data_IF_208868300168
#
_entry.id   IF_208868300168
#
_cell.length_a   1.000
_cell.length_b   1.000
_cell.length_c   1.000
_cell.angle_alpha   90.00
_cell.angle_beta   90.00
_cell.angle_gamma   90.00
#
_symmetry.space_group_name_H-M   'P 1'
#
loop_
_entity.id
_entity.type
_entity.pdbx_description
1 polymer ?
#
# COMPACT_ATOMS: atom_id res chain seq x y z
N UNK A 1 9.66 -0.55 44.04
CA UNK A 1 9.02 0.21 43.37
C UNK A 1 8.92 -0.07 41.97
N UNK A 2 8.37 0.26 41.24
CA UNK A 2 8.51 -0.12 39.63
C UNK A 2 9.19 1.01 38.97
N UNK A 3 10.02 0.44 38.16
CA UNK A 3 11.00 0.86 37.75
C UNK A 3 10.22 2.16 36.52
N UNK A 4 10.45 3.41 36.59
CA UNK A 4 10.04 4.04 35.47
C UNK A 4 9.70 3.57 34.15
N UNK A 5 10.76 2.91 34.08
CA UNK A 5 10.88 2.59 32.37
C UNK A 5 9.44 1.46 32.49
N UNK A 6 9.38 0.88 33.24
CA UNK A 6 8.42 -0.34 33.23
C UNK A 6 7.22 0.31 33.35
N UNK A 7 7.22 1.17 34.23
CA UNK A 7 5.43 2.83 34.09
C UNK A 7 5.12 3.02 32.26
N UNK A 8 6.17 3.46 31.82
CA UNK A 8 6.51 4.18 30.42
C UNK A 8 6.10 2.77 29.65
N UNK A 9 6.52 1.50 29.63
CA UNK A 9 6.05 0.65 28.84
C UNK A 9 4.62 0.10 29.00
N UNK A 10 4.30 -0.07 30.44
CA UNK A 10 3.04 -0.27 30.55
C UNK A 10 1.89 0.98 29.61
N UNK A 11 2.11 1.80 29.61
CA UNK A 11 1.31 3.20 29.32
C UNK A 11 1.92 2.80 27.54
N UNK A 12 3.25 2.94 27.05
CA UNK A 12 3.29 2.56 25.90
C UNK A 12 2.29 1.63 24.96
N UNK A 13 2.43 0.19 25.94
CA UNK A 13 1.30 -0.91 25.80
C UNK A 13 -0.63 -0.76 25.74
N UNK A 14 -0.61 0.08 26.65
CA UNK A 14 -2.21 0.83 26.14
C UNK A 14 -2.58 1.13 25.19
N UNK A 15 -1.52 2.04 24.66
CA UNK A 15 -1.52 3.18 24.06
C UNK A 15 -1.32 2.33 22.17
N UNK A 16 -0.39 1.33 22.16
CA UNK A 16 -0.29 1.08 21.10
C UNK A 16 -1.34 -0.43 21.12
N UNK A 17 -1.93 -0.93 21.76
CA UNK A 17 -3.41 -2.01 21.86
C UNK A 17 -4.47 -1.33 21.08
N UNK A 18 -4.55 -0.07 21.64
CA UNK A 18 -5.94 1.03 21.09
C UNK A 18 -5.62 1.29 19.78
N UNK A 19 -4.35 1.59 19.34
CA UNK A 19 -3.96 1.77 17.99
C UNK A 19 -4.66 0.72 16.93
N UNK A 20 -3.45 -0.31 17.85
CA UNK A 20 -3.97 -1.82 16.68
C UNK A 20 -5.36 -2.06 16.62
N UNK A 21 -6.30 -1.47 17.78
CA UNK A 21 -7.83 -1.78 17.97
C UNK A 21 -8.72 -1.51 16.82
N UNK A 22 -7.72 0.07 16.55
CA UNK A 22 -8.47 1.04 15.88
C UNK A 22 -9.10 0.12 14.47
N UNK A 23 -8.69 -0.65 13.62
CA UNK A 23 -9.56 -1.53 12.45
C UNK A 23 -11.02 -1.77 12.71
N UNK A 24 -11.05 -2.39 14.00
CA UNK A 24 -12.00 -3.00 15.01
C UNK A 24 -13.36 -2.54 14.00
N UNK A 25 -13.82 -1.30 13.67
CA UNK A 25 -15.18 -0.75 13.54
C UNK A 25 -15.33 -0.98 11.85
N UNK A 26 -13.79 -0.88 11.09
CA UNK A 26 -13.66 -0.74 9.56
C UNK A 26 -13.96 -3.20 9.45
N UNK A 27 -13.59 -3.47 10.28
CA UNK A 27 -13.47 -4.72 9.90
C UNK A 27 -14.64 -5.43 10.35
N UNK A 28 -15.71 -5.09 11.39
CA UNK A 28 -17.06 -4.99 11.61
C UNK A 28 -18.48 -4.48 10.10
N UNK A 29 -17.59 -3.76 9.39
CA UNK A 29 -18.21 -3.07 8.51
C UNK A 29 -18.04 -4.18 7.07
N UNK A 30 -16.62 -4.49 7.37
CA UNK A 30 -16.50 -5.42 5.91
C UNK A 30 -16.96 -6.97 6.38
N UNK A 31 -17.12 -7.01 7.78
CA UNK A 31 -18.36 -8.26 7.77
C UNK A 31 -19.71 -8.45 7.43
N UNK A 32 -20.21 -7.22 7.71
CA UNK A 32 -21.82 -7.15 7.71
C UNK A 32 -22.08 -6.81 6.35
N UNK A 33 -20.90 -6.51 5.61
CA UNK A 33 -21.08 -5.83 4.12
C UNK A 33 -20.54 -7.16 3.31
N UNK A 34 -20.14 -8.19 3.94
CA UNK A 34 -19.61 -9.61 3.02
C UNK A 34 -18.77 -9.07 1.95
N UNK A 35 -18.30 -7.68 2.12
CA UNK A 35 -17.10 -7.14 1.13
C UNK A 35 -16.49 -6.42 1.70
N UNK A 36 -14.93 -6.38 1.44
CA UNK A 36 -13.69 -5.36 1.45
C UNK A 36 -13.85 -4.26 0.83
N UNK A 37 -14.78 -3.86 0.47
CA UNK A 37 -15.14 -2.76 -0.56
C UNK A 37 -13.92 -2.09 -1.13
N UNK A 38 -13.32 -0.79 -1.04
CA UNK A 38 -12.20 -0.64 -1.39
C UNK A 38 -10.77 -0.44 -0.59
N UNK A 39 -11.21 -1.00 0.48
CA UNK A 39 -10.11 -0.80 1.84
C UNK A 39 -8.87 -2.25 0.76
N UNK A 40 -7.82 -2.01 1.54
CA UNK A 40 -6.87 -2.61 0.57
C UNK A 40 -5.98 -3.36 2.11
N UNK A 41 -5.19 -4.70 1.70
CA UNK A 41 -4.95 -5.66 2.93
C UNK A 41 -3.65 -5.25 3.25
N UNK A 42 -2.93 -4.57 2.41
CA UNK A 42 -1.44 -3.84 2.50
C UNK A 42 -1.18 -3.81 3.61
N UNK A 43 -1.75 -2.83 5.05
CA UNK A 43 -1.51 -1.74 5.63
C UNK A 43 -1.26 -3.37 6.68
N UNK A 44 -2.29 -4.23 6.51
CA UNK A 44 -2.65 -5.29 8.15
C UNK A 44 -1.66 -5.96 7.84
N UNK A 45 -1.09 -6.71 6.14
CA UNK A 45 -0.44 -7.60 6.06
C UNK A 45 1.18 -6.94 6.21
N UNK A 46 1.35 -5.58 5.77
CA UNK A 46 2.60 -5.24 6.77
C UNK A 46 3.08 -4.72 8.23
N UNK A 47 1.70 -4.78 8.77
CA UNK A 47 1.57 -4.41 9.91
C UNK A 47 1.95 -5.66 10.74
N UNK A 48 1.63 -6.51 10.79
CA UNK A 48 1.21 -8.34 10.10
C UNK A 48 3.18 -8.78 10.82
N UNK A 49 3.94 -8.45 9.73
CA UNK A 49 5.17 -8.70 9.83
C UNK A 49 6.37 -7.78 10.79
N UNK A 50 6.02 -6.58 10.49
CA UNK A 50 6.07 -5.74 11.65
C UNK A 50 5.82 -6.09 13.12
N UNK A 51 4.64 -6.39 13.56
CA UNK A 51 4.39 -7.13 14.80
C UNK A 51 4.87 -8.05 15.14
N UNK A 52 5.51 -9.14 14.42
CA UNK A 52 5.99 -10.32 14.15
C UNK A 52 7.48 -10.15 14.70
N UNK A 53 8.45 -9.10 13.50
CA UNK A 53 9.65 -9.38 14.03
C UNK A 53 9.69 -8.10 14.76
N UNK A 54 9.09 -7.29 15.49
CA UNK A 54 9.41 -6.96 17.20
C UNK A 54 8.97 -7.42 18.26
N UNK A 55 8.47 -9.03 17.98
CA UNK A 55 8.05 -9.96 19.05
C UNK A 55 9.49 -10.68 18.76
N UNK A 56 9.62 -10.90 18.06
CA UNK A 56 10.86 -12.00 18.10
C UNK A 56 12.08 -11.04 18.24
N UNK A 57 11.96 -9.25 18.19
CA UNK A 57 13.68 -8.50 18.92
C UNK A 57 13.12 -9.00 20.10
N UNK A 58 12.24 -8.49 21.26
CA UNK A 58 11.92 -8.55 21.94
C UNK A 58 12.14 -9.89 22.64
N UNK A 59 11.71 -11.02 22.16
CA UNK A 59 12.43 -12.25 23.03
C UNK A 59 13.96 -12.82 23.14
N UNK A 60 14.72 -12.27 22.02
CA UNK A 60 15.92 -12.12 22.03
C UNK A 60 16.44 -11.29 22.93
N UNK A 61 16.18 -9.87 23.26
CA UNK A 61 16.16 -9.14 24.32
C UNK A 61 16.15 -9.37 25.55
N UNK A 62 17.51 -9.20 26.46
CA UNK A 62 17.17 -9.24 27.87
C UNK A 62 16.07 -8.06 28.35
N UNK A 63 15.08 -8.41 28.82
CA UNK A 63 14.21 -7.51 29.48
C UNK A 63 13.35 -6.95 28.33
N UNK A 64 13.18 -7.61 27.29
CA UNK A 64 12.01 -7.10 26.22
C UNK A 64 11.07 -7.51 26.55
N UNK A 65 10.37 -7.60 27.58
CA UNK A 65 8.71 -8.14 28.15
C UNK A 65 8.11 -7.32 27.42
N UNK A 66 7.67 -5.71 27.67
CA UNK A 66 7.42 -4.98 27.66
C UNK A 66 7.12 -4.51 25.66
N UNK A 67 7.97 -5.22 24.96
CA UNK A 67 8.20 -5.30 23.26
C UNK A 67 7.24 -6.61 22.78
N UNK A 68 7.32 -7.81 23.46
CA UNK A 68 6.92 -8.41 23.30
C UNK A 68 5.60 -9.00 23.88
N UNK A 69 4.93 -8.25 24.50
CA UNK A 69 3.70 -8.20 25.04
C UNK A 69 2.64 -7.19 24.37
N UNK A 70 3.49 -6.07 23.87
CA UNK A 70 2.61 -5.07 23.10
C UNK A 70 2.52 -5.54 21.68
N UNK A 71 3.81 -6.11 20.86
CA UNK A 71 3.63 -6.56 19.88
C UNK A 71 3.23 -7.56 19.01
N UNK A 72 3.15 -9.01 20.11
CA UNK A 72 2.16 -10.20 20.25
C UNK A 72 0.85 -9.49 20.66
N UNK A 73 0.58 -9.14 20.90
CA UNK A 73 -0.95 -8.53 20.96
C UNK A 73 -1.16 -7.92 19.72
N UNK A 74 -0.77 -7.18 19.25
CA UNK A 74 -0.51 -6.07 17.82
C UNK A 74 -0.77 -7.86 17.16
N UNK A 75 0.13 -8.60 16.70
CA UNK A 75 0.37 -9.76 15.97
C UNK A 75 -0.89 -10.60 16.04
N UNK A 76 -1.14 -10.62 16.93
CA UNK A 76 -2.65 -11.70 17.15
C UNK A 76 -4.08 -10.79 16.39
N UNK A 77 -3.74 -9.83 16.48
CA UNK A 77 -4.95 -8.82 16.18
C UNK A 77 -4.91 -9.13 14.86
N UNK A 78 -3.80 -8.36 14.51
CA UNK A 78 -3.55 -8.61 12.41
C UNK A 78 -3.82 -9.62 11.73
N UNK A 79 -3.68 -11.07 12.53
CA UNK A 79 -4.06 -12.09 12.27
C UNK A 79 -5.22 -12.11 12.03
N UNK A 80 -5.90 -11.66 12.54
CA UNK A 80 -7.48 -12.13 12.77
C UNK A 80 -7.83 -10.93 11.60
N UNK A 81 -7.48 -9.60 11.31
CA UNK A 81 -8.06 -8.55 10.34
C UNK A 81 -7.31 -9.17 9.24
N UNK A 82 -5.85 -9.57 8.67
CA UNK A 82 -5.67 -10.30 7.52
C UNK A 82 -6.50 -11.71 7.07
N UNK A 83 -6.61 -12.52 7.89
CA UNK A 83 -7.21 -13.89 7.75
C UNK A 83 -8.75 -13.27 7.42
N UNK A 84 -9.62 -11.94 8.20
CA UNK A 84 -11.29 -11.32 7.72
C UNK A 84 -11.04 -10.91 6.56
N UNK A 85 -9.92 -10.25 5.94
CA UNK A 85 -9.62 -9.43 5.33
C UNK A 85 -9.49 -10.47 3.61
N UNK A 86 -8.67 -11.77 4.29
CA UNK A 86 -8.55 -12.64 3.14
C UNK A 86 -9.73 -13.67 2.67
N UNK A 87 -11.06 -13.60 3.55
CA UNK A 87 -12.18 -14.23 3.63
C UNK A 87 -13.25 -13.54 2.75
N UNK A 88 -12.89 -12.27 2.69
CA UNK A 88 -13.76 -11.65 2.38
C UNK A 88 -13.38 -10.46 1.13
N UNK A 89 -12.41 -11.09 0.69
CA UNK A 89 -11.90 -10.12 0.07
C UNK A 89 -12.42 -10.54 -1.69
N UNK A 90 -12.41 -9.57 -2.85
CA UNK A 90 -12.60 -10.33 -4.24
C UNK A 90 -11.85 -11.25 -4.80
N UNK A 91 -11.59 -12.29 -5.73
CA UNK A 91 -10.77 -13.15 -6.05
C UNK A 91 -9.31 -12.64 -6.59
N UNK A 92 -8.90 -11.62 -7.27
CA UNK A 92 -7.94 -10.70 -7.88
C UNK A 92 -7.27 -10.10 -6.48
N UNK A 93 -7.81 -9.42 -5.62
CA UNK A 93 -7.34 -8.98 -4.54
C UNK A 93 -6.81 -9.85 -3.51
N UNK A 94 -7.52 -10.93 -2.88
CA UNK A 94 -7.56 -11.92 -2.45
C UNK A 94 -6.42 -12.77 -2.91
N UNK A 95 -5.78 -13.16 -3.99
CA UNK A 95 -4.57 -13.67 -4.78
C UNK A 95 -3.45 -12.81 -4.23
N UNK A 96 -3.87 -11.65 -4.62
CA UNK A 96 -2.36 -10.72 -4.23
C UNK A 96 -2.19 -10.70 -2.97
N UNK A 97 -3.02 -10.71 -2.22
CA UNK A 97 -2.81 -10.64 -0.75
C UNK A 97 -2.43 -12.07 0.04
N UNK A 98 -3.00 -13.15 -0.58
CA UNK A 98 -2.10 -14.52 -0.05
C UNK A 98 -0.62 -14.26 -0.80
N UNK A 99 -0.38 -14.10 -2.11
CA UNK A 99 0.82 -13.74 -2.55
C UNK A 99 1.67 -13.11 -1.77
N UNK A 100 1.46 -11.98 -0.88
CA UNK A 100 2.01 -10.87 -0.03
C UNK A 100 2.24 -11.66 1.18
N UNK A 101 1.25 -12.28 1.88
CA UNK A 101 1.29 -12.93 2.80
C UNK A 101 2.52 -13.96 2.89
N UNK A 102 2.12 -14.85 2.26
CA UNK A 102 3.23 -16.22 1.68
C UNK A 102 4.63 -15.43 1.45
N UNK A 103 4.81 -14.50 0.64
CA UNK A 103 6.05 -13.85 0.74
C UNK A 103 6.74 -13.48 2.16
N UNK A 104 5.92 -12.23 2.51
CA UNK A 104 6.61 -11.24 3.61
C UNK A 104 6.49 -11.56 4.40
N UNK A 105 5.23 -12.31 5.03
CA UNK A 105 4.91 -13.08 6.60
C UNK A 105 5.49 -14.51 6.77
N UNK A 106 5.76 -15.40 5.97
CA UNK A 106 5.92 -16.88 6.26
C UNK A 106 7.29 -16.77 5.68
N UNK A 107 8.02 -16.71 4.35
CA UNK A 107 8.93 -16.71 3.67
C UNK A 107 10.13 -16.27 4.18
N UNK A 108 9.84 -14.88 4.15
CA UNK A 108 11.03 -13.90 4.98
C UNK A 108 10.80 -13.61 6.19
N UNK A 109 10.14 -13.42 7.19
CA UNK A 109 9.76 -14.00 8.20
C UNK A 109 10.80 -15.41 8.65
N UNK A 110 10.08 -16.27 8.06
CA UNK A 110 10.48 -17.29 8.44
C UNK A 110 12.27 -17.96 8.08
N UNK A 111 12.50 -16.83 6.95
CA UNK A 111 14.14 -16.93 6.65
C UNK A 111 15.32 -16.23 7.71
N UNK A 112 14.31 -14.62 8.16
CA UNK A 112 14.91 -13.94 9.25
C UNK A 112 15.05 -14.68 10.64
N UNK A 113 14.04 -15.27 11.11
CA UNK A 113 13.56 -16.60 11.99
C UNK A 113 15.00 -17.38 12.03
N UNK A 114 15.15 -18.29 11.37
CA UNK A 114 15.91 -19.21 10.95
C UNK A 114 17.79 -19.32 11.19
N UNK A 115 17.42 -18.07 9.71
CA UNK A 115 19.29 -17.27 9.97
C UNK A 115 19.80 -16.67 11.28
N UNK A 116 18.61 -16.03 11.85
CA UNK A 116 19.01 -15.74 13.06
C UNK A 116 19.26 -16.40 13.99
N UNK A 117 18.38 -17.70 14.48
CA UNK A 117 18.56 -19.03 15.48
C UNK A 117 19.70 -19.83 14.75
N UNK A 118 20.09 -20.24 13.72
CA UNK A 118 20.92 -20.91 13.15
C UNK A 118 22.25 -20.69 12.79
N UNK A 119 22.20 -19.80 11.81
CA UNK A 119 23.77 -18.97 11.41
C UNK A 119 24.35 -17.69 12.60
N UNK A 120 23.11 -16.69 12.66
CA UNK A 120 23.99 -15.55 14.08
C UNK A 120 24.41 -16.05 15.16
N UNK A 121 25.03 -15.74 15.71
CA UNK A 121 25.82 -15.63 17.09
C UNK A 121 25.71 -14.46 18.00
N UNK A 122 25.41 -14.64 19.17
CA UNK A 122 25.36 -13.56 20.48
C UNK A 122 24.93 -12.31 19.96
N UNK A 123 25.91 -11.37 20.27
CA UNK A 123 24.90 -10.12 20.17
C UNK A 123 24.23 -9.57 18.72
N UNK A 124 25.27 -10.27 18.14
CA UNK A 124 24.71 -9.89 16.54
C UNK A 124 23.29 -10.31 16.18
N UNK A 125 22.81 -11.55 16.78
CA UNK A 125 21.23 -11.54 16.74
C UNK A 125 20.75 -10.70 17.25
N UNK A 126 20.72 -9.66 17.66
CA UNK A 126 20.19 -8.55 18.55
C UNK A 126 19.86 -7.41 17.32
N UNK A 127 21.27 -7.54 16.79
CA UNK A 127 22.07 -6.38 16.40
C UNK A 127 21.04 -6.16 14.83
N UNK A 128 21.28 -7.80 14.17
CA UNK A 128 20.11 -7.95 12.56
C UNK A 128 19.05 -7.56 12.46
N UNK A 129 18.23 -8.64 14.13
CA UNK A 129 16.66 -8.21 14.05
C UNK A 129 16.46 -6.89 14.20
N UNK A 130 16.98 -5.99 15.45
CA UNK A 130 16.85 -4.60 15.61
C UNK A 130 16.99 -4.04 14.55
N UNK A 131 18.27 -3.89 12.99
CA UNK A 131 17.95 -2.96 12.35
C UNK A 131 16.77 -3.19 11.16
N UNK A 132 16.71 -4.67 11.05
CA UNK A 132 15.20 -4.71 10.12
C UNK A 132 14.14 -4.35 10.67
N UNK A 133 13.96 -4.62 11.85
CA UNK A 133 12.18 -4.15 13.00
C UNK A 133 12.90 -2.01 12.77
N UNK A 134 13.92 -1.83 12.81
CA UNK A 134 13.87 -0.35 12.83
C UNK A 134 13.51 0.22 11.37
N UNK A 135 14.60 -0.61 10.37
CA UNK A 135 13.97 0.09 8.85
C UNK A 135 12.51 -0.41 8.35
N UNK A 136 11.86 -1.29 9.06
CA UNK A 136 10.57 -1.36 8.31
C UNK A 136 9.34 -0.60 8.82
N UNK A 137 10.08 -0.52 10.48
CA UNK A 137 9.31 1.17 11.04
C UNK A 137 9.20 2.00 10.20
N UNK A 138 10.79 2.61 10.05
CA UNK A 138 10.61 3.77 8.99
C UNK A 138 10.15 3.74 7.97
N UNK A 139 10.44 2.80 6.95
CA UNK A 139 9.37 2.29 5.81
C UNK A 139 8.12 2.74 6.48
N UNK A 140 7.44 2.25 6.83
CA UNK A 140 6.12 2.24 7.43
C UNK A 140 5.34 3.66 7.56
N UNK A 141 6.50 4.70 7.90
CA UNK A 141 5.57 6.37 7.76
C UNK A 141 5.97 6.49 6.23
N UNK A 142 6.39 6.00 5.83
CA UNK A 142 5.79 6.76 3.77
C UNK A 142 4.57 6.80 3.96
N UNK A 143 3.64 6.29 4.56
CA UNK A 143 1.95 6.74 4.56
C UNK A 143 1.69 7.57 4.94
N UNK A 144 2.01 7.64 5.75
CA UNK A 144 1.56 9.30 7.51
C UNK A 144 2.34 10.08 6.52
N UNK A 145 4.02 10.20 6.19
CA UNK A 145 3.76 11.25 5.31
C UNK A 145 3.51 11.95 4.03
N UNK A 146 3.21 10.83 3.13
CA UNK A 146 2.48 10.68 2.19
C UNK A 146 1.06 11.81 2.00
N UNK A 147 0.67 11.15 3.33
CA UNK A 147 -0.59 12.03 3.97
C UNK A 147 -0.61 13.72 4.35
N UNK A 148 0.47 13.86 4.88
CA UNK A 148 0.88 15.13 4.98
C UNK A 148 1.24 16.40 4.28
N UNK A 149 1.11 15.24 2.82
CA UNK A 149 1.88 15.83 1.43
C UNK A 149 0.83 16.42 0.95
N UNK A 150 -0.22 15.85 1.15
CA UNK A 150 -1.71 15.96 0.57
C UNK A 150 -2.38 16.73 1.41
N UNK A 151 -2.22 17.25 2.51
CA UNK A 151 -2.97 17.93 3.96
C UNK A 151 -2.42 19.17 3.09
N UNK A 152 -1.02 19.59 2.98
CA UNK A 152 -0.64 20.39 2.36
C UNK A 152 -0.87 21.15 1.20
N UNK A 153 -1.11 20.07 0.25
CA UNK A 153 -1.34 20.61 -1.31
C UNK A 153 -2.70 20.47 -1.54
N UNK A 154 -3.52 20.25 -0.14
CA UNK A 154 -5.05 20.21 -0.34
C UNK A 154 -5.38 21.34 0.48
N UNK A 155 -4.97 21.94 1.37
CA UNK A 155 -5.41 22.85 2.22
C UNK A 155 -6.32 22.36 3.00
N UNK A 156 -6.44 21.09 3.54
CA UNK A 156 -7.64 20.75 3.66
C UNK A 156 -7.56 19.28 4.50
N UNK A 157 -7.83 19.04 6.07
CA UNK A 157 -7.52 18.23 7.48
C UNK A 157 -8.82 17.15 7.10
N UNK A 158 -9.60 17.37 6.08
CA UNK A 158 -10.34 16.13 5.54
C UNK A 158 -9.82 14.75 5.77
N UNK A 159 -8.66 14.45 5.80
CA UNK A 159 -7.34 13.29 5.25
C UNK A 159 -6.70 12.99 6.90
N UNK A 160 -6.70 13.73 7.90
CA UNK A 160 -6.09 13.62 9.03
C UNK A 160 -6.69 13.80 10.38
N UNK A 161 -7.36 12.51 10.36
CA UNK A 161 -8.22 12.31 12.01
C UNK A 161 -7.16 12.56 13.23
N UNK A 162 -7.80 13.49 13.94
CA UNK A 162 -7.20 13.99 15.15
C UNK A 162 -6.35 13.17 15.73
N UNK A 163 -7.76 12.06 16.30
CA UNK A 163 -7.06 11.64 16.78
C UNK A 163 -6.12 10.27 16.93
N UNK A 164 -6.13 9.99 15.45
CA UNK A 164 -5.19 8.81 14.90
C UNK A 164 -3.65 9.42 15.22
N UNK A 165 -3.84 10.62 14.80
CA UNK A 165 -2.61 11.76 14.94
C UNK A 165 -1.86 11.87 16.37
N UNK A 166 -2.89 12.09 17.30
CA UNK A 166 -2.60 12.24 18.63
C UNK A 166 -2.20 11.17 19.23
N UNK A 167 -2.77 10.14 19.16
CA UNK A 167 -2.63 8.55 19.72
C UNK A 167 -1.08 8.01 18.83
N UNK A 168 -0.52 8.36 17.49
CA UNK A 168 0.38 8.00 16.91
C UNK A 168 1.12 9.35 17.59
N UNK A 169 1.34 10.88 18.16
CA UNK A 169 2.23 11.07 18.78
C UNK A 169 2.63 10.55 19.86
N UNK A 170 1.70 10.63 20.89
CA UNK A 170 1.78 9.81 22.36
C UNK A 170 2.47 8.79 22.29
N UNK A 171 2.33 7.37 21.02
CA UNK A 171 2.74 5.95 21.28
C UNK A 171 4.56 6.78 20.59
N UNK A 172 5.18 7.52 19.95
CA UNK A 172 5.80 7.43 19.40
C UNK A 172 6.89 8.37 20.58
N UNK A 173 6.28 9.04 21.40
CA UNK A 173 6.75 10.07 22.69
C UNK A 173 7.33 9.10 23.56
N UNK A 174 6.10 8.19 24.27
CA UNK A 174 6.18 7.23 24.77
C UNK A 174 7.41 6.34 25.08
N UNK A 175 7.43 5.45 23.81
CA UNK A 175 7.45 4.47 23.13
C UNK A 175 9.54 4.89 22.81
N UNK A 176 9.81 6.21 22.78
CA UNK A 176 11.02 6.84 22.70
C UNK A 176 11.62 7.19 23.62
N UNK A 177 10.78 7.94 25.04
CA UNK A 177 11.35 7.50 26.31
C UNK A 177 11.57 6.77 27.00
N UNK A 178 10.74 5.27 26.65
CA UNK A 178 10.57 3.93 27.03
C UNK A 178 12.28 3.75 26.87
N UNK A 179 12.68 3.83 25.14
CA UNK A 179 13.65 3.72 24.58
C UNK A 179 14.98 4.23 24.86
N UNK A 180 15.31 5.35 25.55
CA UNK A 180 16.61 6.21 26.13
C UNK A 180 16.72 5.54 27.50
N UNK A 181 15.76 5.44 28.04
CA UNK A 181 15.79 4.62 29.54
C UNK A 181 16.21 3.27 29.77
N UNK A 182 16.16 2.60 28.60
CA UNK A 182 16.32 0.89 28.32
C UNK A 182 17.66 1.32 27.50
N UNK A 183 18.16 2.46 27.24
CA UNK A 183 19.29 2.24 25.80
C UNK A 183 19.31 1.49 24.91
N UNK A 184 18.03 1.52 24.03
CA UNK A 184 18.22 0.90 23.33
C UNK A 184 17.65 1.81 21.55
N UNK A 185 18.68 2.32 20.79
CA UNK A 185 18.89 3.00 20.23
C UNK A 185 17.44 2.50 19.04
N UNK A 186 17.58 0.41 18.86
CA UNK A 186 16.34 0.26 17.70
C UNK A 186 14.96 0.73 17.96
N UNK A 187 14.74 0.59 19.45
CA UNK A 187 13.70 1.28 19.33
C UNK A 187 13.64 2.73 19.46
N UNK A 188 14.39 3.48 19.79
CA UNK A 188 14.17 4.85 19.94
C UNK A 188 14.27 5.62 18.42
N UNK A 189 14.95 5.26 17.75
CA UNK A 189 15.29 5.77 16.49
C UNK A 189 13.73 6.14 15.67
N UNK A 190 13.53 5.03 15.25
CA UNK A 190 11.77 5.10 14.50
C UNK A 190 10.82 5.53 15.31
N UNK A 191 11.02 5.31 16.69
CA UNK A 191 9.85 6.02 17.35
C UNK A 191 9.99 7.29 17.82
N UNK A 192 11.41 7.97 17.56
CA UNK A 192 11.69 9.20 17.45
C UNK A 192 11.06 9.86 16.15
N UNK A 193 11.26 9.22 15.15
CA UNK A 193 10.93 10.16 13.72
C UNK A 193 9.42 9.43 13.71
N UNK A 194 8.44 8.78 14.27
CA UNK A 194 7.29 8.90 14.57
C UNK A 194 6.87 9.51 15.23
N UNK A 195 7.21 10.21 16.39
CA UNK A 195 6.78 11.37 17.47
C UNK A 195 7.20 12.12 16.46
N UNK A 196 7.93 12.85 15.70
CA UNK A 196 8.33 14.39 14.94
C UNK A 196 7.44 14.09 13.79
N UNK A 197 6.79 13.24 13.28
CA UNK A 197 6.03 13.38 12.28
C UNK A 197 4.50 13.39 12.98
N UNK A 198 4.13 12.58 14.01
CA UNK A 198 2.81 12.80 14.83
C UNK A 198 3.10 14.41 15.39
N UNK A 199 3.80 14.69 15.86
CA UNK A 199 3.57 16.37 15.99
C UNK A 199 3.33 17.21 14.41
N UNK A 200 4.36 16.94 13.74
CA UNK A 200 4.11 17.74 12.70
C UNK A 200 2.42 17.93 11.59
N UNK A 201 1.71 16.29 11.71
CA UNK A 201 0.49 16.14 12.06
C UNK A 201 -0.58 16.84 12.62
N UNK A 202 -0.13 16.89 13.84
CA UNK A 202 -0.79 17.31 14.69
C UNK A 202 -0.99 19.12 14.63
N UNK A 203 0.79 19.67 14.33
CA UNK A 203 0.42 21.11 13.90
C UNK A 203 -0.42 21.33 12.78
N UNK A 204 -0.01 20.93 11.35
CA UNK A 204 -1.19 21.07 9.92
C UNK A 204 -2.33 20.73 11.10
N UNK A 205 -2.79 19.88 11.22
CA UNK A 205 -4.23 19.54 11.69
C UNK A 205 -4.42 21.41 12.30
N UNK A 206 -4.07 21.74 13.23
CA UNK A 206 -4.47 22.90 13.74
C UNK A 206 -4.10 23.99 12.99
N UNK A 207 -3.04 24.18 12.03
CA UNK A 207 -3.25 25.51 11.07
C UNK A 207 -4.01 25.30 9.95
N UNK A 208 -4.93 24.03 9.48
CA UNK A 208 -5.50 24.24 8.56
C UNK A 208 -7.02 23.98 8.50
N UNK A 209 -7.05 23.24 10.14
CA UNK A 209 -9.04 23.19 11.04
C UNK A 209 -9.26 24.28 10.61
N UNK A 210 -9.23 25.77 11.19
CA UNK A 210 -9.91 26.91 10.96
C UNK A 210 -10.06 27.60 9.33
N UNK A 211 -9.63 26.61 8.32
CA UNK A 211 -9.89 27.70 7.12
C UNK A 211 -10.40 26.18 6.14
N UNK A 212 -11.64 25.46 6.89
CA UNK A 212 -12.30 24.03 5.82
C UNK A 212 -13.46 24.48 7.02
N UNK A 213 -14.79 24.90 5.97
CA UNK A 213 -16.15 24.50 6.30
C UNK A 213 -16.42 23.26 6.78
N UNK A 214 -17.03 23.87 7.89
CA UNK A 214 -17.40 22.55 8.45
C UNK A 214 -18.34 21.49 7.86
N UNK A 215 -17.92 20.27 8.34
CA UNK A 215 -18.53 19.34 7.68
C UNK A 215 -18.13 18.35 8.34
N UNK A 216 -18.68 17.62 9.85
CA UNK A 216 -18.46 16.81 10.03
C UNK A 216 -18.97 15.29 9.77
N UNK A 217 -17.39 14.74 9.42
CA UNK A 217 -17.37 12.97 9.17
C UNK A 217 -16.73 12.77 9.47
N UNK A 218 -16.08 11.72 11.54
CA UNK A 218 -15.37 10.82 11.60
C UNK A 218 -15.98 9.76 10.34
N UNK A 219 -14.47 8.67 10.13
CA UNK A 219 -14.72 7.36 9.85
C UNK A 219 -14.88 7.47 8.05
N UNK A 220 -13.88 7.96 7.55
CA UNK A 220 -13.30 7.97 6.02
C UNK A 220 -12.01 7.46 5.85
N UNK A 221 -11.35 7.94 7.01
CA UNK A 221 -9.56 8.37 6.43
C UNK A 221 -9.15 7.29 6.54
N UNK A 222 -8.77 5.83 6.49
CA UNK A 222 -8.04 4.96 6.18
C UNK A 222 -8.44 3.99 4.58
N UNK A 223 -9.80 3.82 4.35
CA UNK A 223 -10.33 3.14 3.18
C UNK A 223 -9.49 4.17 1.64
N UNK A 224 -10.21 5.70 2.20
CA UNK A 224 -10.53 6.40 1.17
C UNK A 224 -8.71 6.77 1.18
N UNK A 225 -7.88 7.17 2.07
CA UNK A 225 -6.66 7.27 1.30
C UNK A 225 -5.64 6.35 0.48
N UNK A 226 -5.95 4.98 0.85
CA UNK A 226 -5.69 4.31 0.27
C UNK A 226 -6.37 4.03 -1.29
N UNK A 227 -7.57 4.39 -1.76
CA UNK A 227 -8.40 4.16 -3.02
C UNK A 227 -7.99 5.49 -3.39
N UNK A 228 -7.66 6.44 -3.03
CA UNK A 228 -7.29 7.79 -3.89
C UNK A 228 -5.85 7.63 -4.02
N UNK A 229 -4.74 6.75 -3.59
CA UNK A 229 -3.57 6.99 -3.78
C UNK A 229 -3.26 6.20 -5.36
N UNK A 230 -4.07 5.33 -4.95
CA UNK A 230 -4.42 4.49 -6.33
C UNK A 230 -5.33 5.00 -7.67
N UNK A 231 -6.08 5.58 -7.36
CA UNK A 231 -6.30 6.72 -8.34
C UNK A 231 -4.98 7.84 -9.14
N UNK A 232 -4.24 8.42 -8.04
CA UNK A 232 -3.00 9.31 -8.69
C UNK A 232 -2.50 8.30 -9.11
N UNK A 233 -1.86 6.86 -9.03
CA UNK A 233 -0.53 6.37 -9.40
C UNK A 233 -1.68 5.92 -10.91
N UNK A 234 -2.56 5.57 -10.73
CA UNK A 234 -3.24 5.36 -12.25
C UNK A 234 -3.46 6.62 -13.22
N UNK A 235 -3.44 7.46 -12.92
CA UNK A 235 -3.59 8.64 -13.56
C UNK A 235 -2.15 9.03 -14.17
N UNK A 236 -1.03 8.64 -13.06
CA UNK A 236 0.34 9.00 -13.85
C UNK A 236 0.67 8.19 -14.52
N UNK A 237 0.20 7.29 -14.33
CA UNK A 237 0.80 5.62 -15.22
C UNK A 237 -0.04 5.87 -17.05
N UNK A 238 -1.33 6.73 -16.56
CA UNK A 238 -2.00 6.83 -17.94
C UNK A 238 -0.91 7.87 -18.62
N UNK A 239 -0.54 9.04 -17.63
CA UNK A 239 0.13 9.95 -18.51
C UNK A 239 1.46 9.62 -19.00
N UNK A 240 2.47 8.82 -18.11
CA UNK A 240 3.65 8.35 -18.84
C UNK A 240 3.24 7.26 -20.09
N UNK A 241 2.41 6.63 -19.80
CA UNK A 241 1.94 5.73 -21.48
C UNK A 241 1.50 6.67 -22.27
N UNK A 242 1.04 8.00 -22.04
CA UNK A 242 0.50 8.99 -23.05
C UNK A 242 1.82 9.46 -23.58
N UNK A 243 2.44 9.99 -23.15
CA UNK A 243 4.03 10.29 -23.17
C UNK A 243 5.05 9.17 -23.59
N UNK A 244 4.93 8.24 -23.78
CA UNK A 244 5.73 7.23 -24.41
C UNK A 244 5.25 6.76 -25.76
N UNK A 245 4.06 7.20 -26.02
CA UNK A 245 3.36 7.22 -27.60
C UNK A 245 3.89 8.33 -28.36
N UNK A 246 3.53 9.43 -27.53
CA UNK A 246 3.97 10.91 -28.28
C UNK A 246 5.61 10.78 -28.65
N UNK A 247 6.69 10.17 -27.84
CA UNK A 247 7.88 10.22 -27.96
C UNK A 247 8.03 9.16 -29.18
N UNK A 248 7.36 7.85 -29.38
CA UNK A 248 7.40 6.87 -30.64
C UNK A 248 7.04 8.24 -31.92
N UNK A 249 6.37 8.93 -32.01
CA UNK A 249 6.10 10.03 -33.18
C UNK A 249 6.74 10.63 -33.44
N UNK A 250 8.04 10.79 -33.10
CA UNK A 250 9.05 11.71 -33.08
C UNK A 250 10.40 11.45 -34.06
N UNK A 251 10.34 10.03 -34.51
CA UNK A 251 12.12 9.81 -35.12
C UNK A 251 11.72 8.79 -36.42
N UNK A 252 11.32 9.46 -37.67
CA UNK A 252 11.50 9.34 -38.55
C UNK A 252 12.03 10.05 -38.92
N UNK A 253 13.36 10.05 -39.85
CA UNK A 253 14.13 10.67 -40.56
C UNK A 253 14.12 11.09 -41.67
N UNK A 254 14.67 12.49 -42.30
CA UNK A 254 14.23 12.47 -43.82
C UNK A 254 15.15 11.86 -44.82
N UNK A 255 14.26 11.66 -45.79
CA UNK A 255 14.87 10.97 -47.12
C UNK A 255 16.05 11.84 -47.84
N UNK A 256 17.04 11.98 -48.20
CA UNK A 256 17.74 12.75 -49.40
C UNK A 256 16.67 13.08 -50.66
N UNK A 257 16.98 13.73 -51.23
CA UNK A 257 16.61 14.08 -52.57
C UNK A 257 17.70 13.54 -53.89
N UNK A 258 17.04 13.11 -54.97
CA UNK A 258 18.11 12.77 -56.17
C UNK A 258 16.81 12.94 -57.31
N UNK A 259 17.11 14.15 -58.28
CA UNK A 259 16.63 14.60 -59.50
C UNK A 259 17.34 13.45 -60.54
N UNK A 260 16.33 13.92 -61.75
CA UNK A 260 16.35 13.09 -62.38
C UNK A 260 15.12 12.04 -63.06
N UNK A 261 13.80 12.30 -63.81
CA UNK A 261 13.99 12.63 -65.14
C UNK A 261 12.82 13.28 -65.90
N UNK A 262 13.10 13.72 -66.99
CA UNK A 262 11.60 14.48 -67.97
C UNK A 262 11.30 13.18 -68.45
N UNK A 263 9.72 13.26 -68.04
CA UNK A 263 9.61 13.21 -70.06
C UNK A 263 7.54 13.35 -69.79
N UNK A 264 6.65 14.06 -70.33
CA UNK A 264 5.34 14.15 -70.56
C UNK A 264 5.11 13.48 -71.77
N UNK A 265 3.85 12.58 -71.47
CA UNK A 265 2.78 12.48 -72.30
C UNK A 265 1.70 11.94 -71.94
N UNK A 266 0.02 12.82 -72.67
CA UNK A 266 -0.55 11.98 -73.05
C UNK A 266 -1.51 12.02 -72.32
N UNK A 267 -2.70 12.59 -71.71
CA UNK A 267 -4.49 13.43 -72.93
C UNK A 267 -5.01 12.46 -72.55
N UNK A 268 -6.21 13.07 -71.78
CA UNK A 268 -7.71 12.98 -72.08
C UNK A 268 -7.98 12.19 -72.42
N UNK A 269 -9.31 11.76 -71.54
CA UNK A 269 -10.63 11.42 -71.73
C UNK A 269 -11.23 11.25 -73.20
N UNK A 270 -11.98 9.80 -73.16
CA UNK A 270 -13.04 9.32 -73.67
C UNK A 270 -13.85 8.36 -73.13
N UNK A 271 -14.94 8.56 -72.99
CA UNK A 271 -16.63 8.32 -73.21
C UNK A 271 -17.18 7.15 -72.77
N UNK A 272 -18.59 7.35 -72.09
CA UNK A 272 -19.81 6.74 -71.72
C UNK A 272 -19.99 5.12 -72.09
N UNK A 273 -20.38 4.41 -71.24
CA UNK A 273 -21.20 3.83 -70.94
C UNK A 273 -22.45 2.73 -72.66
N UNK A 274 -22.87 1.87 -72.46
CA UNK A 274 -23.47 1.27 -71.70
C UNK A 274 -23.33 -0.87 -71.90
N UNK A 275 -24.26 -0.76 -70.44
CA UNK A 275 -24.73 -2.20 -70.25
C UNK A 275 -24.79 -3.42 -71.14
N UNK A 276 -24.47 -4.62 -70.61
CA UNK A 276 -25.36 -5.64 -71.15
C UNK A 276 -25.65 -6.71 -70.05
N UNK A 277 -26.57 -7.46 -69.70
CA UNK A 277 -27.36 -8.69 -68.90
C UNK A 277 -26.79 -9.60 -70.00
N UNK A 278 -26.71 -10.82 -68.59
CA UNK A 278 -26.48 -12.20 -69.21
C UNK A 278 -25.95 -13.15 -68.04
N UNK A 279 -26.71 -13.60 -67.04
CA UNK A 279 -27.62 -14.81 -67.05
C UNK A 279 -26.80 -15.84 -66.79
N UNK A 280 -26.89 -16.72 -65.77
CA UNK A 280 -27.34 -17.80 -65.60
C UNK A 280 -26.57 -18.28 -64.17
N UNK A 281 -27.76 -18.61 -62.80
CA UNK A 281 -28.33 -20.07 -63.05
C UNK A 281 -27.91 -21.00 -62.41
N UNK A 282 -27.70 -21.64 -61.31
CA UNK A 282 -29.08 -21.91 -60.26
C UNK A 282 -28.50 -22.71 -59.51
N UNK A 283 -29.20 -22.73 -58.23
CA UNK A 283 -28.98 -23.70 -56.89
C UNK A 283 -28.77 -24.97 -57.08
N UNK A 284 -29.45 -25.63 -55.79
CA UNK A 284 -30.06 -25.50 -54.48
C UNK A 284 -29.33 -27.05 -53.96
N UNK A 285 -30.03 -26.23 -51.90
CA UNK A 285 -29.97 -27.88 -51.46
C UNK A 285 -29.28 -29.12 -50.89
N UNK A 286 -28.80 -29.48 -49.67
CA UNK A 286 -29.22 -30.15 -48.75
C UNK A 286 -28.52 -30.53 -47.51
N UNK A 287 -29.14 -30.27 -46.71
CA UNK A 287 -29.84 -31.11 -45.52
C UNK A 287 -29.14 -32.69 -45.51
N UNK A 288 -29.15 -32.74 -44.29
CA UNK A 288 -28.83 -34.25 -43.38
C UNK A 288 -27.64 -34.08 -42.20
N UNK A 289 -28.09 -33.95 -41.09
CA UNK A 289 -29.05 -34.79 -40.06
C UNK A 289 -27.85 -35.53 -39.76
N UNK A 290 -27.84 -35.88 -38.57
CA UNK A 290 -28.03 -37.31 -37.03
C UNK A 290 -26.74 -37.21 -36.76
N UNK A 291 -26.18 -37.96 -35.06
CA UNK A 291 -27.00 -38.10 -33.68
C UNK A 291 -25.91 -38.23 -32.33
N UNK A 292 -25.96 -37.82 -31.66
CA UNK A 292 -25.78 -38.99 -30.67
C UNK A 292 -24.30 -39.45 -30.40
N UNK A 293 -23.30 -39.09 -29.53
CA UNK A 293 -23.43 -39.54 -27.71
C UNK A 293 -22.79 -38.86 -26.70
#
# INVERSE_FOLDING_TARGET
MANFSFILGIIGNVISILMFAAPIKTFKRIIKKKSTEDFKGIPYITTLLSTCLWTFYGLLKPGGLLVVTVNGAGAILHIIYVTLFLIYAPKPLKIQSMKLVAIINIAFLGAVIAITLLAVHGTTRLTLVGFLCAALNIGMYAAPLAATRTVIKMKSVEYIPFFLSFFQFLNGGVWTAYAVLVKDYFIGVPNGIGFILGAAQLILYFMYYKSSPTKSTEEKGSAHLMKREIQMKDVNRAHENENNRNLHKGKSLPKPSLVRQYSERLVKTLSNTPSSLGSHNVNDIEKGLKEAH
#
